data_IF_290150255845
#
_entry.id   IF_290150255845
#
_cell.length_a   1.000
_cell.length_b   1.000
_cell.length_c   1.000
_cell.angle_alpha   90.00
_cell.angle_beta   90.00
_cell.angle_gamma   90.00
#
_symmetry.space_group_name_H-M   'P 1'
#
loop_
_entity.id
_entity.type
_entity.pdbx_description
1 polymer ?
#
# COMPACT_ATOMS: atom_id res chain seq x y z
N UNK A 1 2.17 -14.19 -19.74
CA UNK A 1 2.44 -13.80 -18.84
C UNK A 1 1.72 -12.62 -19.10
N UNK A 2 1.54 -11.66 -20.18
CA UNK A 2 0.75 -10.67 -20.07
C UNK A 2 -1.06 -11.33 -19.70
N UNK A 3 -1.58 -12.00 -19.95
CA UNK A 3 -3.23 -12.59 -19.74
C UNK A 3 -3.57 -12.52 -18.13
N UNK A 4 -2.13 -13.34 -17.60
CA UNK A 4 -2.54 -12.92 -15.90
C UNK A 4 -2.60 -11.46 -15.48
N UNK A 5 -1.62 -10.71 -16.09
CA UNK A 5 -1.81 -9.39 -15.31
C UNK A 5 -2.58 -8.23 -16.20
N UNK A 6 -3.62 -8.86 -16.92
CA UNK A 6 -4.56 -8.44 -17.60
C UNK A 6 -5.41 -8.57 -17.05
N UNK A 7 -5.38 -9.52 -17.07
CA UNK A 7 -7.11 -10.40 -15.94
C UNK A 7 -7.13 -9.45 -14.78
N UNK A 8 -5.80 -10.14 -13.68
CA UNK A 8 -5.52 -9.07 -12.37
C UNK A 8 -6.15 -7.59 -12.48
N UNK A 9 -5.92 -7.06 -13.45
CA UNK A 9 -5.98 -5.75 -13.80
C UNK A 9 -7.85 -5.12 -13.77
N UNK A 10 -8.40 -6.01 -14.45
CA UNK A 10 -9.42 -5.92 -15.27
C UNK A 10 -10.79 -6.64 -14.04
N UNK A 11 -10.49 -7.73 -13.37
CA UNK A 11 -11.50 -8.19 -12.63
C UNK A 11 -10.81 -8.26 -11.06
N UNK A 12 -10.06 -7.28 -10.65
CA UNK A 12 -9.52 -7.23 -8.80
C UNK A 12 -9.63 -5.72 -9.22
N UNK A 13 -10.12 -5.27 -7.76
CA UNK A 13 -10.53 -4.05 -7.64
C UNK A 13 -10.15 -4.13 -5.82
N UNK A 14 -9.23 -4.38 -5.70
CA UNK A 14 -8.80 -4.64 -3.42
C UNK A 14 -9.18 -3.27 -3.03
N UNK A 15 -10.88 -3.66 -2.11
CA UNK A 15 -10.43 -2.86 -1.18
C UNK A 15 -9.96 -2.69 0.09
N UNK A 16 -9.50 -1.80 0.40
CA UNK A 16 -8.39 -1.58 1.84
C UNK A 16 -9.09 -1.78 2.92
N UNK A 17 -8.18 -3.35 3.90
CA UNK A 17 -9.17 -3.31 4.85
C UNK A 17 -9.03 -2.52 6.19
N UNK A 18 -9.47 -2.44 7.31
CA UNK A 18 -8.87 -1.65 8.69
C UNK A 18 -8.05 -1.78 9.27
N UNK A 19 -7.04 -3.76 9.05
CA UNK A 19 -6.09 -3.60 9.05
C UNK A 19 -4.76 -3.34 8.57
N UNK A 20 -5.06 -3.09 7.15
CA UNK A 20 -4.30 -2.47 6.16
C UNK A 20 -4.09 -1.34 6.66
N UNK A 21 -5.46 -0.14 6.72
CA UNK A 21 -5.47 1.26 6.89
C UNK A 21 -4.52 1.77 8.61
N UNK A 22 -4.53 0.65 9.42
CA UNK A 22 -3.69 1.01 10.97
C UNK A 22 -2.38 0.64 10.04
N UNK A 23 -2.10 -0.41 9.55
CA UNK A 23 -0.73 -0.41 8.62
C UNK A 23 -0.13 0.34 8.34
N UNK A 24 -0.66 1.09 7.14
CA UNK A 24 -0.30 2.15 6.22
C UNK A 24 -0.12 3.26 7.40
N UNK A 25 -1.36 4.09 8.43
CA UNK A 25 -0.96 5.12 8.94
C UNK A 25 0.33 4.60 10.20
N UNK A 26 0.53 3.64 10.65
CA UNK A 26 2.12 3.54 11.43
C UNK A 26 3.31 3.57 10.41
N UNK A 27 3.29 2.74 9.38
CA UNK A 27 4.24 3.18 8.01
C UNK A 27 4.40 4.51 7.57
N UNK A 28 3.59 5.68 7.91
CA UNK A 28 3.47 6.98 7.48
C UNK A 28 4.09 7.49 8.98
N UNK A 29 3.29 6.92 9.92
CA UNK A 29 4.10 7.80 11.45
C UNK A 29 5.42 7.59 11.23
N UNK A 30 6.05 6.13 10.90
CA UNK A 30 7.68 5.89 11.25
C UNK A 30 8.25 6.76 9.77
N UNK A 31 7.97 6.95 8.77
CA UNK A 31 8.32 7.97 7.37
C UNK A 31 8.86 9.08 8.01
N UNK A 32 7.74 9.79 8.67
CA UNK A 32 7.51 10.81 9.27
C UNK A 32 8.61 11.30 10.67
N UNK A 33 8.84 10.07 11.01
CA UNK A 33 9.44 10.17 12.44
C UNK A 33 11.36 9.83 12.37
N UNK A 34 11.56 9.47 11.10
CA UNK A 34 12.91 9.20 10.54
C UNK A 34 13.48 10.75 9.98
N UNK A 35 12.51 11.67 9.61
CA UNK A 35 12.59 13.18 9.23
C UNK A 35 12.73 13.68 10.75
N UNK A 36 13.82 14.15 11.17
CA UNK A 36 14.31 15.15 12.14
C UNK A 36 13.60 16.16 11.50
N UNK A 37 13.36 17.09 12.71
CA UNK A 37 12.61 18.37 12.66
C UNK A 37 12.86 19.86 11.88
N UNK A 38 13.59 19.69 11.08
CA UNK A 38 13.83 20.62 9.97
C UNK A 38 13.72 20.12 7.91
N UNK A 39 13.29 18.68 8.26
CA UNK A 39 13.49 18.05 6.66
C UNK A 39 12.23 17.00 6.51
N UNK A 40 11.57 18.10 5.55
CA UNK A 40 10.07 17.82 4.98
C UNK A 40 10.11 15.72 4.82
N UNK A 41 9.77 15.05 6.08
CA UNK A 41 10.41 13.55 5.51
C UNK A 41 8.98 12.84 4.55
N UNK A 42 7.61 13.27 5.34
CA UNK A 42 6.83 12.09 4.60
C UNK A 42 5.74 13.04 3.95
N UNK A 43 5.81 13.39 2.39
CA UNK A 43 4.81 14.15 2.00
C UNK A 43 3.10 13.16 1.54
N UNK A 44 2.55 13.86 1.93
CA UNK A 44 0.94 13.22 1.28
C UNK A 44 1.13 12.28 -0.04
N UNK A 45 1.63 12.34 -0.71
CA UNK A 45 2.33 11.78 -1.70
C UNK A 45 2.80 10.27 -1.44
N UNK A 46 3.76 10.28 -0.92
CA UNK A 46 4.45 9.12 0.00
C UNK A 46 3.20 7.91 0.37
N UNK A 47 2.10 8.84 0.95
CA UNK A 47 1.34 7.54 1.38
C UNK A 47 0.33 7.03 0.46
N UNK A 48 0.12 8.28 -0.45
CA UNK A 48 -0.53 7.58 -1.78
C UNK A 48 -0.16 6.56 -2.94
N UNK A 49 1.53 6.57 -2.71
CA UNK A 49 2.66 5.68 -3.01
C UNK A 49 2.45 4.34 -2.39
N UNK A 50 2.40 4.58 -1.57
CA UNK A 50 2.03 3.02 -0.44
C UNK A 50 1.03 2.57 -0.53
N UNK A 51 -0.05 3.09 -0.42
CA UNK A 51 -1.33 2.53 -0.89
C UNK A 51 -1.31 2.03 -2.36
N UNK A 52 -1.14 2.42 -3.42
CA UNK A 52 -0.71 2.05 -5.03
C UNK A 52 -0.08 0.94 -5.03
N UNK A 53 1.32 0.57 -3.98
CA UNK A 53 2.02 -0.55 -4.04
C UNK A 53 1.80 -2.03 -3.04
N UNK A 54 0.80 -1.33 -1.86
CA UNK A 54 -0.34 -2.84 -1.48
C UNK A 54 -1.50 -2.86 -2.05
N UNK A 55 -2.06 -2.10 -2.51
CA UNK A 55 -3.37 -2.43 -3.39
C UNK A 55 -2.90 -3.41 -5.19
N UNK A 56 -1.53 -2.88 -5.31
CA UNK A 56 -0.69 -3.88 -6.71
C UNK A 56 -0.84 -4.98 -6.38
N UNK A 57 -0.36 -5.46 -5.10
CA UNK A 57 0.29 -6.13 -4.06
C UNK A 57 -0.73 -7.31 -4.16
N UNK A 58 -1.68 -6.91 -3.38
CA UNK A 58 -3.42 -7.55 -3.38
C UNK A 58 -3.55 -8.24 -4.46
N UNK A 59 -3.82 -7.01 -5.61
CA UNK A 59 -4.57 -7.84 -6.80
C UNK A 59 -3.57 -8.39 -7.92
N UNK A 60 -2.16 -8.72 -7.60
CA UNK A 60 -1.37 -9.81 -8.40
C UNK A 60 -1.75 -10.91 -7.45
N UNK A 61 -2.03 -11.20 -6.05
CA UNK A 61 -2.35 -12.13 -5.50
C UNK A 61 -3.41 -12.77 -5.94
N UNK A 62 -4.45 -11.99 -6.61
CA UNK A 62 -6.24 -12.06 -6.96
C UNK A 62 -6.53 -11.78 -5.55
N UNK A 63 -7.30 -11.07 -4.49
CA UNK A 63 -7.31 -10.75 -3.24
C UNK A 63 -8.23 -9.57 -3.62
N UNK A 64 -9.37 -9.32 -3.05
CA UNK A 64 -10.38 -8.38 -3.15
C UNK A 64 -10.50 -7.48 -2.03
N UNK A 65 -9.12 -7.41 -1.08
CA UNK A 65 -9.29 -6.98 0.33
C UNK A 65 -7.45 -7.06 0.11
N UNK A 66 -6.79 -5.41 0.90
CA UNK A 66 -5.65 -5.80 1.10
C UNK A 66 -5.56 -5.97 2.30
N UNK A 67 -4.37 -6.77 2.85
CA UNK A 67 -4.17 -7.36 3.92
C UNK A 67 -3.12 -6.16 4.78
N UNK A 68 -2.62 -6.63 5.94
CA UNK A 68 -1.62 -6.06 7.11
C UNK A 68 -0.33 -6.53 6.16
N UNK A 69 -0.10 -7.46 5.79
CA UNK A 69 1.17 -7.81 5.30
C UNK A 69 1.32 -7.89 3.78
N UNK A 70 0.40 -7.12 2.84
CA UNK A 70 0.66 -6.33 1.72
C UNK A 70 1.23 -4.31 1.96
N UNK A 71 0.47 -4.17 2.82
CA UNK A 71 1.36 -3.03 3.87
C UNK A 71 2.26 -2.97 4.08
N UNK A 72 3.24 -4.34 5.47
CA UNK A 72 4.45 -4.50 5.64
C UNK A 72 5.48 -4.64 4.42
N UNK A 73 5.31 -5.41 3.57
CA UNK A 73 5.90 -5.37 2.32
C UNK A 73 5.92 -4.49 1.68
N UNK A 74 5.15 -3.63 1.21
CA UNK A 74 4.89 -1.97 0.85
C UNK A 74 5.75 -1.03 1.55
N UNK A 75 6.51 -1.10 2.44
CA UNK A 75 6.79 -0.35 3.88
C UNK A 75 8.45 -0.55 3.56
#
# INVERSE_FOLDING_TARGET
>A
MTEYVSYARQNIMPMISEDAVTGLIDGYMKLRSWGGHNTISATPRHLESLIRISEAHARVHLRESVIAEDVVEAL
#
